data_IF_256725805600
#
_entry.id   IF_256725805600
#
_cell.length_a   1.000
_cell.length_b   1.000
_cell.length_c   1.000
_cell.angle_alpha   90.00
_cell.angle_beta   90.00
_cell.angle_gamma   90.00
#
_symmetry.space_group_name_H-M   'P 1'
#
loop_
_entity.id
_entity.type
_entity.pdbx_description
1 polymer ?
#
# COMPACT_ATOMS: atom_id res chain seq x y z
N UNK A 1 9.41 25.79 1.25
CA UNK A 1 8.98 24.52 1.81
C UNK A 1 9.13 23.34 0.29
N UNK A 2 8.17 23.66 -0.74
CA UNK A 2 8.28 23.19 -1.71
C UNK A 2 9.95 22.82 -2.48
N UNK A 3 10.52 23.45 -2.84
CA UNK A 3 12.28 23.26 -2.92
C UNK A 3 12.57 21.96 -1.94
N UNK A 4 12.64 22.74 -0.88
CA UNK A 4 12.85 21.51 0.42
C UNK A 4 12.59 20.55 0.36
N UNK A 5 10.78 20.22 0.40
CA UNK A 5 10.87 18.74 0.09
C UNK A 5 10.88 18.37 -1.22
N UNK A 6 11.26 19.15 -2.38
CA UNK A 6 11.78 18.15 -3.51
C UNK A 6 13.00 17.71 -3.14
N UNK A 7 14.10 17.83 -2.70
CA UNK A 7 15.14 17.68 -2.54
C UNK A 7 15.33 16.60 -1.59
N UNK A 8 13.97 16.79 -0.13
CA UNK A 8 14.44 15.34 0.73
C UNK A 8 13.46 14.15 0.09
N UNK A 9 12.89 14.59 -0.69
CA UNK A 9 12.11 13.25 -1.57
C UNK A 9 13.23 12.54 -2.63
N UNK A 10 13.38 13.45 -3.54
CA UNK A 10 15.01 12.50 -4.27
C UNK A 10 16.11 11.87 -2.83
N UNK A 11 16.01 12.57 -1.81
CA UNK A 11 17.00 12.06 -1.28
C UNK A 11 16.39 10.59 -0.37
N UNK A 12 14.99 10.41 -0.81
CA UNK A 12 14.23 9.19 0.30
C UNK A 12 13.97 8.33 -0.95
N UNK A 13 14.22 8.75 -2.55
CA UNK A 13 13.90 7.67 -3.32
C UNK A 13 14.89 7.35 -4.09
N UNK A 14 16.37 7.78 -3.30
CA UNK A 14 17.77 7.81 -3.60
C UNK A 14 18.09 6.52 -2.37
N UNK A 15 17.80 6.35 -1.20
CA UNK A 15 17.53 5.81 -0.09
C UNK A 15 17.18 4.40 0.03
N UNK A 16 15.94 4.40 -0.75
CA UNK A 16 15.04 3.37 -0.22
C UNK A 16 15.28 1.98 -0.59
N UNK A 17 16.00 1.92 -1.81
CA UNK A 17 16.79 0.57 -2.48
C UNK A 17 18.16 0.16 -1.33
N UNK A 18 18.51 1.23 -0.79
CA UNK A 18 19.48 0.49 0.02
C UNK A 18 18.85 0.12 1.76
N UNK A 19 17.82 1.35 1.78
CA UNK A 19 17.12 0.82 3.42
C UNK A 19 16.40 -0.49 2.83
N UNK A 20 16.23 -0.96 1.70
CA UNK A 20 15.24 -2.12 1.96
C UNK A 20 16.25 -3.58 1.48
N UNK A 21 17.57 -3.13 1.08
CA UNK A 21 18.55 -4.09 1.24
C UNK A 21 19.47 -4.12 2.96
N UNK A 22 19.38 -3.38 3.53
CA UNK A 22 19.70 -3.05 4.65
C UNK A 22 18.79 -3.32 5.46
N UNK A 23 17.56 -3.24 5.68
CA UNK A 23 16.71 -3.79 6.64
C UNK A 23 15.94 -5.16 6.60
N UNK A 24 15.99 -5.89 5.32
CA UNK A 24 15.75 -6.96 4.50
C UNK A 24 14.10 -6.90 4.72
N UNK A 25 13.66 -5.47 4.23
CA UNK A 25 12.00 -5.26 3.62
C UNK A 25 12.39 -5.10 2.68
N UNK A 26 11.03 -5.55 1.37
CA UNK A 26 10.47 -4.82 0.33
C UNK A 26 10.61 -3.64 0.07
N UNK A 27 10.94 -3.24 -1.03
CA UNK A 27 10.85 -2.09 -1.58
C UNK A 27 9.19 -1.40 -1.85
N UNK A 28 8.39 -2.78 -2.28
CA UNK A 28 6.89 -2.57 -2.28
C UNK A 28 6.64 -2.50 -0.79
N UNK A 29 6.69 -2.78 0.03
CA UNK A 29 5.97 -2.10 1.71
C UNK A 29 6.76 -0.89 2.51
N UNK A 30 7.87 -0.49 1.93
CA UNK A 30 8.55 0.99 2.27
C UNK A 30 7.93 1.47 1.22
N UNK A 31 7.55 1.54 0.03
CA UNK A 31 6.97 2.47 -0.62
C UNK A 31 4.98 2.55 -0.34
N UNK A 32 4.40 1.90 -0.27
CA UNK A 32 3.07 1.97 0.05
C UNK A 32 3.18 1.78 1.30
N UNK A 33 3.47 1.26 2.66
CA UNK A 33 3.06 1.68 3.80
C UNK A 33 3.60 2.28 4.58
N UNK A 34 5.01 2.75 4.38
CA UNK A 34 5.92 3.58 5.19
C UNK A 34 5.89 4.92 4.54
N UNK A 35 5.65 5.45 3.16
CA UNK A 35 5.85 6.43 2.32
C UNK A 35 4.87 7.12 2.86
N UNK A 36 3.56 6.65 2.82
CA UNK A 36 2.28 7.28 3.01
C UNK A 36 2.08 7.96 4.29
N UNK A 37 2.10 7.02 5.06
CA UNK A 37 2.30 7.32 6.55
C UNK A 37 3.16 8.63 6.62
N UNK A 38 4.09 8.77 6.35
CA UNK A 38 4.85 9.84 6.75
C UNK A 38 4.45 11.19 5.66
N UNK A 39 4.31 10.67 4.22
CA UNK A 39 3.75 12.29 3.19
C UNK A 39 2.74 12.84 4.13
N UNK A 40 1.76 11.90 4.21
CA UNK A 40 0.14 12.43 4.98
C UNK A 40 0.02 12.42 6.69
N UNK A 41 1.57 12.82 7.05
CA UNK A 41 1.48 12.73 8.50
C UNK A 41 0.19 14.07 8.86
N UNK A 42 0.74 15.01 8.55
CA UNK A 42 0.33 16.15 8.78
C UNK A 42 -1.70 16.29 8.74
N UNK A 43 -1.91 15.50 7.71
CA UNK A 43 -3.17 15.62 7.26
C UNK A 43 -4.02 14.87 8.05
N UNK A 44 -3.52 13.52 8.52
CA UNK A 44 -3.53 12.56 9.62
C UNK A 44 -4.31 13.27 10.92
N UNK A 45 -2.97 13.96 11.14
CA UNK A 45 -3.19 14.58 12.34
C UNK A 45 -3.64 15.92 12.56
N UNK A 46 -4.23 16.36 11.74
CA UNK A 46 -5.42 17.33 11.37
C UNK A 46 -6.68 16.53 11.56
N UNK A 47 -7.21 15.59 10.67
CA UNK A 47 -8.16 14.97 10.79
C UNK A 47 -8.58 13.67 11.80
N UNK A 48 -7.29 13.60 12.82
CA UNK A 48 -7.73 12.95 14.06
C UNK A 48 -8.02 14.51 15.36
N UNK A 49 -7.54 15.28 14.89
CA UNK A 49 -8.15 16.56 16.09
C UNK A 49 -9.28 17.14 15.74
N UNK A 50 -9.98 16.97 14.15
CA UNK A 50 -11.33 17.48 13.98
C UNK A 50 -11.53 15.76 14.79
N UNK A 51 -11.67 14.70 14.33
CA UNK A 51 -12.04 14.00 15.14
C UNK A 51 -12.31 13.97 16.32
N UNK A 52 -11.72 13.88 16.93
CA UNK A 52 -11.46 14.23 18.84
C UNK A 52 -12.22 15.86 19.47
N UNK A 53 -12.76 16.54 17.81
CA UNK A 53 -13.21 17.66 18.42
C UNK A 53 -14.94 17.27 18.08
N UNK A 54 -15.35 16.26 17.79
CA UNK A 54 -16.76 15.55 17.27
C UNK A 54 -16.97 16.43 15.93
N UNK A 55 -15.92 16.51 15.43
CA UNK A 55 -16.26 17.01 13.65
C UNK A 55 -15.90 15.89 12.79
N UNK A 56 -16.62 14.58 12.71
CA UNK A 56 -16.38 13.93 12.14
C UNK A 56 -16.74 13.94 10.72
N UNK A 57 -17.90 14.76 10.28
CA UNK A 57 -17.54 15.45 9.06
C UNK A 57 -16.48 15.60 8.12
N UNK A 58 -15.99 16.66 8.69
CA UNK A 58 -14.60 17.44 8.53
C UNK A 58 -13.47 16.40 8.10
N UNK A 59 -13.14 15.34 9.80
CA UNK A 59 -12.46 14.47 9.88
C UNK A 59 -12.36 13.25 8.42
N UNK A 60 -13.72 12.91 7.91
CA UNK A 60 -13.98 12.20 6.77
C UNK A 60 -13.53 12.75 5.56
N UNK A 61 -14.12 14.23 5.55
CA UNK A 61 -13.93 14.88 4.15
C UNK A 61 -12.49 15.29 3.78
N UNK A 62 -11.58 15.23 4.99
CA UNK A 62 -10.20 15.05 4.70
C UNK A 62 -9.76 13.67 4.18
N UNK A 63 -9.86 13.19 4.89
CA UNK A 63 -9.37 11.69 4.34
C UNK A 63 -9.90 10.78 3.20
N UNK A 64 -11.06 11.16 2.81
CA UNK A 64 -11.73 10.50 1.40
C UNK A 64 -11.27 11.59 0.34
N UNK A 65 -11.57 12.69 1.05
CA UNK A 65 -11.05 13.70 -1.03
C UNK A 65 -9.45 13.60 -0.95
N UNK A 66 -8.86 13.80 0.21
CA UNK A 66 -7.15 13.26 0.17
C UNK A 66 -6.46 12.03 -1.12
N UNK A 67 -7.55 10.85 -0.65
CA UNK A 67 -7.52 9.93 -0.67
C UNK A 67 -8.12 9.64 -2.93
N UNK A 68 -9.31 10.41 -2.55
CA UNK A 68 -9.88 10.55 -4.22
C UNK A 68 -9.42 11.59 -4.86
N UNK A 69 -8.36 12.22 -4.39
CA UNK A 69 -7.32 13.33 -5.23
C UNK A 69 -6.55 12.47 -5.77
N UNK A 70 -5.93 11.68 -4.61
CA UNK A 70 -4.45 11.09 -4.78
C UNK A 70 -5.25 10.05 -6.19
N UNK A 71 -6.21 9.14 -6.62
CA UNK A 71 -6.78 8.65 -6.99
C UNK A 71 -7.23 8.87 -8.90
N UNK A 72 -7.80 10.04 -8.51
CA UNK A 72 -8.48 10.88 -9.77
C UNK A 72 -7.37 11.41 -10.56
N UNK A 73 -6.18 12.30 -9.76
CA UNK A 73 -5.40 13.00 -10.51
C UNK A 73 -4.17 12.80 -10.19
N UNK A 74 -3.58 12.75 -8.99
CA UNK A 74 -2.00 12.39 -8.90
C UNK A 74 -1.42 11.35 -9.55
N UNK A 75 -2.38 9.59 -9.69
CA UNK A 75 -1.98 8.57 -10.37
C UNK A 75 -2.25 8.74 -12.04
N UNK A 76 -3.33 9.32 -12.34
CA UNK A 76 -3.23 9.22 -14.02
C UNK A 76 -2.19 10.52 -14.36
N UNK A 77 -2.25 11.41 -13.49
CA UNK A 77 -0.76 12.36 -14.08
C UNK A 77 0.37 11.99 -14.20
N UNK A 78 0.70 10.82 -12.69
CA UNK A 78 2.26 10.50 -12.82
C UNK A 78 2.10 9.73 -13.85
N UNK A 79 1.09 8.38 -14.89
CA UNK A 79 1.34 7.99 -15.96
C UNK A 79 1.63 9.02 -17.34
N UNK A 80 0.79 10.42 -17.33
CA UNK A 80 0.83 10.64 -18.29
C UNK A 80 2.41 11.33 -18.56
N UNK A 81 2.94 12.24 -17.27
CA UNK A 81 4.52 11.98 -16.88
C UNK A 81 5.21 11.30 -17.60
N UNK A 82 5.13 9.94 -17.33
CA UNK A 82 6.12 9.16 -17.31
C UNK A 82 6.45 8.52 -18.58
N UNK A 83 5.16 9.08 -20.01
CA UNK A 83 4.99 8.94 -21.13
C UNK A 83 5.88 9.96 -21.34
N UNK A 84 5.06 11.44 -21.53
CA UNK A 84 6.25 12.35 -21.70
C UNK A 84 7.96 12.15 -21.47
N UNK A 85 8.20 11.74 -20.41
CA UNK A 85 9.58 11.35 -20.21
C UNK A 85 10.16 9.98 -21.04
N UNK A 86 9.34 9.58 -21.62
CA UNK A 86 9.45 8.26 -22.44
C UNK A 86 9.87 7.18 -21.61
N UNK A 87 9.40 6.85 -20.22
CA UNK A 87 8.77 6.05 -19.56
C UNK A 87 7.62 4.95 -19.60
N UNK A 88 7.92 3.99 -20.03
CA UNK A 88 6.33 2.99 -19.87
C UNK A 88 5.77 3.15 -18.52
N UNK A 89 4.93 3.61 -18.19
CA UNK A 89 4.46 3.78 -16.96
C UNK A 89 3.03 2.91 -17.22
N UNK A 90 2.59 1.99 -16.67
CA UNK A 90 1.24 1.23 -16.65
C UNK A 90 0.57 1.01 -15.33
N UNK A 91 -0.61 1.33 -15.06
CA UNK A 91 -1.46 1.38 -14.00
C UNK A 91 -1.46 -0.33 -13.66
N UNK A 92 -0.37 -1.18 -14.00
CA UNK A 92 -0.47 -2.85 -13.49
C UNK A 92 0.15 -3.01 -12.51
N UNK A 93 -0.89 -3.22 -11.77
CA UNK A 93 -0.23 -2.98 -9.76
C UNK A 93 -0.51 -4.78 -9.89
N UNK A 94 0.53 -5.01 -9.01
CA UNK A 94 0.49 -6.87 -8.71
C UNK A 94 -0.75 -7.12 -8.18
N UNK A 95 -0.98 -8.54 -7.84
CA UNK A 95 -2.56 -9.14 -7.47
C UNK A 95 -2.91 -8.84 -5.67
N UNK A 96 -1.99 -8.72 -4.94
CA UNK A 96 -1.87 -8.12 -3.92
C UNK A 96 -1.95 -6.88 -4.03
N UNK A 97 -1.08 -5.86 -4.66
CA UNK A 97 -1.82 -4.44 -4.31
C UNK A 97 -3.15 -4.26 -5.21
N UNK A 98 -3.65 -4.70 -5.60
CA UNK A 98 -5.09 -4.49 -6.31
C UNK A 98 -5.88 -5.45 -5.46
N UNK A 99 -5.32 -6.15 -5.04
CA UNK A 99 -6.21 -7.03 -4.03
C UNK A 99 -6.82 -6.03 -2.48
N UNK A 100 -5.61 -5.74 -2.16
CA UNK A 100 -5.75 -5.10 -0.94
C UNK A 100 -5.95 -3.35 -1.06
N UNK A 101 -6.08 -3.18 -2.38
CA UNK A 101 -6.51 -1.62 -2.24
C UNK A 101 -8.13 -2.02 -2.49
N UNK A 102 -8.96 -2.81 -3.16
CA UNK A 102 -9.90 -3.24 -3.36
C UNK A 102 -10.70 -3.80 -2.13
N UNK A 103 -10.09 -4.51 -1.46
CA UNK A 103 -10.48 -4.37 0.16
C UNK A 103 -10.93 -3.51 1.28
N UNK A 104 -9.53 -2.82 1.00
CA UNK A 104 -9.64 -1.46 1.60
C UNK A 104 -10.84 -0.73 1.44
N UNK A 105 -11.10 -0.13 0.46
CA UNK A 105 -12.28 0.36 -0.17
C UNK A 105 -13.36 -0.27 -0.05
N UNK A 106 -13.46 -1.27 -0.02
CA UNK A 106 -14.88 -2.18 0.06
C UNK A 106 -15.16 -1.88 1.69
N UNK A 107 -14.32 -2.29 2.61
CA UNK A 107 -14.25 -2.28 3.88
C UNK A 107 -14.60 -1.14 4.68
N UNK A 108 -14.27 -0.29 3.94
CA UNK A 108 -14.24 1.70 4.58
C UNK A 108 -15.74 2.15 3.55
N UNK A 109 -15.88 1.87 2.48
CA UNK A 109 -17.43 1.91 2.38
C UNK A 109 -18.43 1.35 3.44
N UNK A 110 -18.52 0.10 3.58
CA UNK A 110 -19.42 -0.84 4.20
C UNK A 110 -19.02 0.04 5.96
N UNK A 111 -17.96 0.31 6.31
CA UNK A 111 -18.01 0.91 7.38
C UNK A 111 -18.44 2.53 7.70
N UNK A 112 -18.25 2.97 7.10
CA UNK A 112 -19.58 4.52 6.49
C UNK A 112 -20.49 4.83 6.46
N UNK A 113 -21.11 3.32 5.78
CA UNK A 113 -22.60 3.36 5.31
C UNK A 113 -23.90 3.76 6.34
N UNK A 114 -23.51 3.59 7.20
CA UNK A 114 -24.38 3.86 8.88
C UNK A 114 -24.43 5.22 8.88
N UNK A 115 -23.51 6.26 8.82
CA UNK A 115 -22.74 7.35 8.96
C UNK A 115 -22.89 7.88 10.28
N UNK A 116 -22.31 6.96 11.07
CA UNK A 116 -21.92 6.95 12.49
C UNK A 116 -20.92 6.23 13.27
N UNK A 117 -20.16 7.03 14.06
CA UNK A 117 -18.46 6.67 14.38
C UNK A 117 -18.82 5.94 15.40
N UNK A 118 -18.59 4.46 15.70
CA UNK A 118 -18.15 3.94 17.12
C UNK A 118 -16.61 3.89 17.16
N UNK A 119 -16.35 3.64 18.13
CA UNK A 119 -14.69 3.57 19.20
C UNK A 119 -14.19 1.76 17.95
N UNK A 120 -15.69 0.67 18.03
CA UNK A 120 -15.30 -0.87 17.18
C UNK A 120 -15.15 -0.17 16.03
N UNK A 121 -16.20 0.60 15.12
CA UNK A 121 -15.62 0.97 13.77
C UNK A 121 -14.45 1.23 13.54
N UNK A 122 -14.01 2.37 14.09
CA UNK A 122 -12.45 2.45 13.97
C UNK A 122 -11.74 1.41 14.40
N UNK A 123 -11.74 0.82 15.25
CA UNK A 123 -10.85 -0.06 15.36
C UNK A 123 -10.81 -1.69 14.64
N UNK A 124 -12.10 -1.77 13.87
CA UNK A 124 -11.77 -2.61 12.67
C UNK A 124 -10.85 -2.12 11.59
N UNK A 125 -10.83 -0.90 11.50
CA UNK A 125 -10.40 -0.11 10.19
C UNK A 125 -8.98 -0.18 10.95
N UNK A 126 -8.20 0.16 11.79
CA UNK A 126 -7.10 0.32 12.33
C UNK A 126 -6.71 -1.42 12.17
N UNK A 127 -7.67 -1.96 12.42
CA UNK A 127 -7.02 -3.73 12.56
C UNK A 127 -6.86 -4.10 11.01
N UNK A 128 -7.76 -3.87 10.03
CA UNK A 128 -7.85 -4.07 8.73
C UNK A 128 -6.38 -3.38 8.09
N UNK A 129 -5.79 -2.68 8.74
CA UNK A 129 -4.84 -1.72 8.01
C UNK A 129 -3.49 -2.49 8.87
N UNK A 130 -3.90 -2.85 9.87
CA UNK A 130 -1.91 -4.00 9.97
C UNK A 130 -2.19 -5.01 9.75
N UNK A 131 -3.42 -5.63 9.23
CA UNK A 131 -3.17 -7.18 8.66
C UNK A 131 -3.21 -6.87 7.18
N UNK A 132 -3.48 -6.00 6.16
CA UNK A 132 -2.51 -5.75 4.73
C UNK A 132 -1.32 -5.08 5.07
N UNK A 133 -0.76 -4.44 5.91
CA UNK A 133 0.52 -4.05 6.33
C UNK A 133 1.48 -5.40 6.37
N UNK A 134 0.88 -6.31 7.12
CA UNK A 134 1.23 -7.75 7.15
C UNK A 134 1.65 -8.52 6.35
N UNK A 135 0.25 -8.46 5.83
CA UNK A 135 0.61 -9.37 4.28
C UNK A 135 1.78 -8.85 3.24
N UNK A 136 2.17 -7.47 3.28
CA UNK A 136 2.97 -6.75 2.27
C UNK A 136 4.67 -6.94 3.21
N UNK A 137 4.22 -7.58 4.56
CA UNK A 137 5.78 -7.49 5.01
C UNK A 137 6.45 -8.88 5.00
N UNK A 138 5.31 -9.61 5.07
CA UNK A 138 5.47 -11.13 5.14
C UNK A 138 5.49 -11.66 3.29
N UNK A 139 4.83 -11.61 2.73
CA UNK A 139 4.45 -12.09 1.63
C UNK A 139 4.91 -11.76 0.34
N UNK A 140 6.39 -10.83 0.97
CA UNK A 140 7.24 -9.97 -0.56
C UNK A 140 8.88 -10.29 0.06
N UNK A 141 8.68 -11.40 1.47
CA UNK A 141 10.12 -11.71 0.97
C UNK A 141 10.71 -12.46 -0.25
N UNK A 142 10.96 -12.45 -1.03
CA UNK A 142 11.40 -13.56 -2.29
C UNK A 142 12.63 -14.34 -1.55
N UNK A 143 12.13 -15.12 -0.94
CA UNK A 143 12.25 -17.20 -0.39
C UNK A 143 11.29 -18.08 -1.08
N UNK A 144 10.69 -17.50 -2.24
CA UNK A 144 9.53 -18.81 -2.47
C UNK A 144 10.52 -19.10 -3.95
N UNK A 145 11.67 -19.31 -4.08
CA UNK A 145 12.33 -19.86 -5.40
C UNK A 145 12.35 -21.56 -4.84
N UNK A 146 11.70 -21.87 -3.67
CA UNK A 146 11.79 -23.26 -3.46
C UNK A 146 10.40 -23.71 -3.03
N UNK A 147 9.55 -22.96 -2.95
CA UNK A 147 8.31 -24.28 -2.60
C UNK A 147 7.58 -24.51 -4.51
N UNK A 148 8.11 -24.06 -5.41
CA UNK A 148 7.74 -24.03 -6.65
C UNK A 148 8.78 -25.07 -7.20
N UNK A 149 9.82 -24.91 -6.72
CA UNK A 149 10.97 -26.23 -6.68
C UNK A 149 10.88 -27.30 -6.06
N UNK A 150 10.22 -27.16 -4.98
CA UNK A 150 9.67 -28.59 -4.12
C UNK A 150 8.50 -29.21 -4.49
N UNK A 151 7.76 -28.61 -5.13
CA UNK A 151 6.17 -29.50 -6.04
C UNK A 151 6.55 -29.83 -7.49
N UNK A 152 7.93 -29.09 -7.95
CA UNK A 152 8.43 -30.11 -9.15
C UNK A 152 9.05 -30.99 -9.02
N UNK A 153 9.47 -30.42 -7.99
CA UNK A 153 10.66 -31.64 -7.77
C UNK A 153 9.80 -33.02 -7.31
N UNK A 154 9.16 -33.00 -6.40
CA UNK A 154 7.99 -34.51 -6.26
C UNK A 154 7.47 -34.82 -7.16
N UNK A 155 6.77 -33.71 -7.71
CA UNK A 155 6.05 -34.46 -9.27
C UNK A 155 7.19 -35.21 -10.28
N UNK A 156 8.35 -34.58 -9.95
CA UNK A 156 9.33 -35.67 -11.28
C UNK A 156 9.63 -36.87 -10.44
N UNK A 157 9.30 -37.08 -9.27
CA UNK A 157 10.05 -38.19 -8.29
C UNK A 157 8.97 -39.62 -8.79
N UNK A 158 7.60 -38.77 -8.86
CA UNK A 158 6.21 -40.11 -8.98
C UNK A 158 6.47 -40.65 -10.52
N UNK A 159 6.82 -39.99 -11.57
CA UNK A 159 6.58 -40.48 -12.45
C UNK A 159 7.75 -41.06 -13.56
N UNK A 160 9.16 -41.56 -12.33
CA UNK A 160 9.62 -42.09 -12.62
C UNK A 160 9.46 -44.07 -12.17
N UNK A 161 8.68 -44.44 -11.29
CA UNK A 161 7.93 -45.26 -10.66
C UNK A 161 7.10 -45.94 -11.32
N UNK A 162 6.44 -45.47 -12.10
CA UNK A 162 5.25 -46.12 -13.14
C UNK A 162 5.58 -46.62 -14.36
N UNK A 163 7.10 -46.58 -14.60
CA UNK A 163 7.87 -46.80 -15.91
C UNK A 163 9.16 -48.01 -15.86
N UNK A 164 9.07 -48.40 -14.97
CA UNK A 164 9.79 -49.88 -14.70
C UNK A 164 9.06 -51.22 -14.69
#
# INVERSE_FOLDING_TARGET
MTAVTALLSDYVVGTIEDASKSWGVSVSFSSIILLPIVGNATEHAGAVIFAIRDKLDISLGVALGSSTQIAMFVVPLSVIVGWMMGIHMDLDFNLLETGSLFVSVLVTAFTLQDGTSHYMKGLILILCYVVISACFFVLRSPTLNQTDAAIVALGSSAEGVMVS
#
